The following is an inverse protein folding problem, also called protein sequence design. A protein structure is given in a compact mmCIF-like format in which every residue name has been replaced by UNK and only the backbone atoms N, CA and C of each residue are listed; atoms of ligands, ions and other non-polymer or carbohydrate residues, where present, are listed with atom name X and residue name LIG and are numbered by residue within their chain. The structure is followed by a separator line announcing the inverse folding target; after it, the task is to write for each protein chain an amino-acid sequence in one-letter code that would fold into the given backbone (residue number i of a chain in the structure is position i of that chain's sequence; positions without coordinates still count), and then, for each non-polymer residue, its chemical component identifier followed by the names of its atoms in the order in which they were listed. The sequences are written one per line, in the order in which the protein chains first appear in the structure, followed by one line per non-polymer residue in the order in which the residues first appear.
data_IF_333674925837
#
_entry.id   IF_333674925837
#
_cell.length_a   1.000
_cell.length_b   1.000
_cell.length_c   1.000
_cell.angle_alpha   90.00
_cell.angle_beta   90.00
_cell.angle_gamma   90.00
#
_symmetry.space_group_name_H-M   'P 1'
#
loop_
_entity.id
_entity.type
_entity.pdbx_description
1 polymer ?
#
# COMPACT_ATOMS: atom_id res chain seq x y z
N UNK A 1 -7.30 0.98 -19.89
CA UNK A 1 -6.31 2.45 -19.65
C UNK A 1 -5.04 2.47 -19.26
N UNK A 2 -4.27 2.75 -19.93
CA UNK A 2 -2.67 2.64 -19.50
C UNK A 2 -2.68 3.54 -18.84
N UNK A 3 -1.77 2.82 -17.45
CA UNK A 3 -1.58 3.45 -16.10
C UNK A 3 -0.94 4.54 -16.33
N UNK A 4 -0.86 5.89 -15.83
CA UNK A 4 -0.08 6.61 -16.32
C UNK A 4 1.21 6.75 -16.72
N UNK A 5 1.98 7.68 -17.69
CA UNK A 5 3.56 7.23 -18.01
C UNK A 5 4.58 7.25 -16.45
N UNK A 6 3.79 7.95 -15.67
CA UNK A 6 4.39 7.91 -14.00
C UNK A 6 4.25 7.05 -13.70
N UNK A 7 2.91 6.94 -13.36
CA UNK A 7 2.40 5.30 -12.35
C UNK A 7 2.92 3.74 -13.17
N UNK A 8 3.04 3.87 -14.32
CA UNK A 8 3.92 2.89 -14.96
C UNK A 8 4.89 2.81 -15.01
N UNK A 9 5.95 3.75 -14.90
CA UNK A 9 7.36 3.66 -14.41
C UNK A 9 7.34 3.79 -13.29
N UNK A 10 6.83 3.83 -12.27
CA UNK A 10 6.98 3.59 -10.97
C UNK A 10 6.84 1.91 -10.69
N UNK A 11 5.83 1.19 -11.07
CA UNK A 11 5.73 0.29 -10.71
C UNK A 11 6.63 -0.54 -11.30
N UNK A 12 7.30 -0.06 -12.79
CA UNK A 12 8.30 -0.97 -13.45
C UNK A 12 9.52 -1.06 -12.39
N UNK A 13 9.60 -0.09 -11.76
CA UNK A 13 11.04 0.55 -11.08
C UNK A 13 10.48 -0.66 -9.67
N UNK A 14 9.37 -0.88 -9.56
CA UNK A 14 9.19 -1.42 -8.07
C UNK A 14 8.69 -2.80 -8.84
N UNK A 15 9.13 -3.65 -9.62
CA UNK A 15 8.69 -4.52 -10.44
C UNK A 15 7.23 -5.20 -9.85
N UNK A 16 6.76 -4.16 -10.34
CA UNK A 16 4.99 -4.59 -9.39
C UNK A 16 4.70 -4.93 -8.58
N UNK A 17 5.70 -5.67 -7.30
CA UNK A 17 5.77 -5.80 -6.18
C UNK A 17 5.11 -4.99 -4.82
N UNK A 18 4.53 -4.90 -4.10
CA UNK A 18 3.81 -4.04 -3.50
C UNK A 18 5.10 -3.88 -2.23
N UNK A 19 6.01 -2.65 -1.98
CA UNK A 19 6.89 -2.28 -1.42
C UNK A 19 6.71 -2.60 0.18
N UNK A 20 5.28 -2.51 0.56
CA UNK A 20 5.23 -2.80 1.95
C UNK A 20 5.13 -4.30 2.39
N UNK A 21 4.77 -4.62 1.47
CA UNK A 21 4.51 -6.78 2.15
C UNK A 21 4.94 -7.59 0.83
N UNK A 22 5.44 -7.38 0.12
CA UNK A 22 5.64 -8.27 -1.11
C UNK A 22 5.11 -8.80 -1.87
N UNK A 23 3.97 -8.44 -1.93
CA UNK A 23 2.43 -8.73 -3.02
C UNK A 23 2.69 -8.70 -4.12
N UNK A 24 3.22 -9.87 -4.71
CA UNK A 24 3.22 -9.51 -6.56
C UNK A 24 1.60 -9.14 -6.87
N UNK A 25 2.22 -7.99 -7.35
CA UNK A 25 0.75 -7.60 -8.46
C UNK A 25 0.38 -8.09 -10.35
N UNK A 26 1.58 -9.09 -10.42
CA UNK A 26 1.51 -9.86 -11.76
C UNK A 26 0.47 -11.00 -11.39
N UNK A 27 0.50 -11.71 -10.30
CA UNK A 27 0.32 -12.90 -9.49
C UNK A 27 -1.42 -13.16 -10.08
N UNK A 28 -2.22 -12.27 -10.59
CA UNK A 28 -3.52 -12.20 -11.19
C UNK A 28 -3.83 -10.96 -11.82
N UNK A 29 -5.47 -11.19 -12.11
CA UNK A 29 -6.00 -9.85 -12.85
C UNK A 29 -6.53 -9.19 -11.75
N UNK A 30 -6.74 -9.73 -10.83
CA UNK A 30 -7.13 -8.79 -9.21
C UNK A 30 -6.14 -8.23 -8.40
N UNK A 31 -4.74 -9.13 -8.04
CA UNK A 31 -3.68 -8.47 -7.49
C UNK A 31 -3.01 -7.24 -8.75
N UNK A 32 -2.98 -6.88 -10.09
CA UNK A 32 -2.86 -6.14 -11.03
C UNK A 32 -3.79 -4.97 -10.83
N UNK A 33 -5.11 -5.06 -10.37
CA UNK A 33 -6.37 -4.10 -10.23
C UNK A 33 -5.80 -3.51 -8.71
N UNK A 34 -5.62 -4.26 -7.87
CA UNK A 34 -5.46 -4.03 -6.73
C UNK A 34 -4.38 -3.40 -6.65
N UNK A 35 -3.61 -3.25 -7.02
CA UNK A 35 -1.98 -2.58 -6.85
C UNK A 35 -1.48 -1.03 -7.78
N UNK A 36 -1.67 -0.02 -6.85
CA UNK A 36 -1.42 1.22 -7.17
C UNK A 36 -0.05 1.42 -7.04
N UNK A 37 -0.06 2.99 -7.34
CA UNK A 37 0.72 3.87 -6.81
C UNK A 37 0.13 5.06 -6.08
N UNK A 38 0.50 5.57 -5.18
CA UNK A 38 0.47 6.67 -3.89
C UNK A 38 1.54 7.25 -3.05
N UNK A 39 1.16 8.12 -2.48
CA UNK A 39 2.48 8.88 -1.95
C UNK A 39 2.78 7.70 -0.30
N UNK A 40 3.97 7.86 -0.39
CA UNK A 40 5.02 7.09 1.07
C UNK A 40 4.28 8.44 1.79
N UNK A 41 4.88 10.06 1.63
CA UNK A 41 4.16 10.73 2.38
C UNK A 41 3.29 12.10 1.66
N UNK A 42 1.98 11.86 1.84
CA UNK A 42 1.18 12.63 1.44
C UNK A 42 1.04 13.94 1.92
N UNK A 43 1.67 14.24 2.61
CA UNK A 43 1.67 15.66 3.81
C UNK A 43 2.79 16.63 3.01
N UNK A 44 3.57 15.77 2.57
CA UNK A 44 4.50 16.92 2.00
C UNK A 44 3.95 18.00 0.47
N UNK A 45 4.80 19.14 -0.03
CA UNK A 45 4.30 20.12 -0.58
C UNK A 45 4.62 19.70 -1.79
N UNK A 46 4.00 20.68 -2.83
CA UNK A 46 4.95 20.04 -4.43
C UNK A 46 6.23 20.97 -4.19
N UNK A 47 7.16 20.83 -4.77
CA UNK A 47 7.22 19.82 -5.59
C UNK A 47 7.74 18.34 -5.08
N UNK A 48 8.05 18.13 -3.66
CA UNK A 48 8.53 16.78 -3.03
C UNK A 48 7.32 15.76 -3.21
N UNK A 49 6.31 15.99 -3.09
CA UNK A 49 4.68 15.46 -2.66
C UNK A 49 4.71 14.54 -4.14
N UNK A 50 4.65 15.26 -5.39
CA UNK A 50 4.79 14.09 -6.59
C UNK A 50 6.22 13.60 -7.10
N UNK A 51 7.18 14.56 -6.34
CA UNK A 51 8.52 13.51 -6.93
C UNK A 51 8.40 11.69 -6.47
N UNK A 52 9.23 11.25 -7.68
CA UNK A 52 8.90 9.53 -7.93
C UNK A 52 9.85 8.69 -6.84
N UNK A 53 10.14 9.25 -5.77
CA UNK A 53 10.86 9.06 -4.28
C UNK A 53 9.82 8.65 -3.65
N UNK A 54 9.03 9.93 -3.57
CA UNK A 54 7.69 9.32 -3.11
C UNK A 54 6.76 8.70 -3.15
N UNK A 55 7.09 8.31 -4.33
CA UNK A 55 5.98 7.50 -4.58
C UNK A 55 6.31 6.20 -4.54
N UNK A 56 5.39 4.99 -4.18
CA UNK A 56 5.62 3.76 -3.91
C UNK A 56 4.18 2.72 -4.42
N UNK A 57 4.93 1.52 -4.98
CA UNK A 57 3.80 0.87 -5.51
C UNK A 57 3.28 -0.06 -4.03
N UNK A 58 2.21 -0.06 -3.74
CA UNK A 58 1.37 -0.57 -3.04
C UNK A 58 -0.09 -1.46 -3.12
N UNK A 59 -0.08 -2.36 -2.76
CA UNK A 59 -1.34 -3.28 -2.63
C UNK A 59 -2.63 -2.15 -2.12
N UNK A 60 -3.67 -2.41 -2.04
CA UNK A 60 -4.54 -1.65 -1.89
C UNK A 60 -5.14 -1.93 -0.14
N UNK A 61 -4.49 -3.10 0.05
CA UNK A 61 -4.30 -3.69 1.88
C UNK A 61 -3.61 -2.45 2.54
N UNK A 62 -2.61 -2.77 2.04
CA UNK A 62 -1.71 -1.49 2.70
C UNK A 62 -1.44 -0.09 2.59
N UNK A 63 -2.12 0.26 1.36
CA UNK A 63 -2.52 1.58 1.04
C UNK A 63 -3.18 1.93 1.90
N UNK A 64 -4.58 1.33 1.88
CA UNK A 64 -5.02 1.72 3.30
C UNK A 64 -5.10 1.44 4.33
N UNK A 65 -4.56 0.54 5.21
CA UNK A 65 -4.17 0.53 6.02
C UNK A 65 -2.96 1.81 6.82
N UNK A 66 -1.88 2.09 6.09
CA UNK A 66 -1.26 3.20 6.09
C UNK A 66 -1.58 4.44 6.05
N UNK A 67 -2.99 4.58 5.62
CA UNK A 67 -3.70 5.73 5.03
C UNK A 67 -2.79 7.31 5.01
N UNK A 68 -2.79 8.22 5.55
CA UNK A 68 -2.42 9.99 5.52
C UNK A 68 -1.04 9.77 6.53
N UNK A 69 -0.89 8.59 7.57
CA UNK A 69 0.61 8.54 8.32
C UNK A 69 1.54 9.09 7.91
N UNK A 70 2.60 9.46 8.54
CA UNK A 70 3.74 10.02 8.42
C UNK A 70 4.71 8.58 9.40
N UNK A 71 5.67 8.79 8.22
CA UNK A 71 6.79 7.75 8.47
C UNK A 71 7.92 8.08 7.84
N UNK A 72 9.20 7.52 8.94
CA UNK A 72 10.34 8.21 8.40
C UNK A 72 10.69 7.33 7.70
N UNK A 73 10.55 6.07 7.33
CA UNK A 73 11.01 4.81 6.35
C UNK A 73 10.29 3.84 6.04
N UNK A 74 10.39 3.14 4.69
CA UNK A 74 9.57 2.20 4.61
C UNK A 74 9.69 1.05 5.72
N UNK A 75 10.71 0.90 6.52
CA UNK A 75 10.52 -0.03 7.35
C UNK A 75 9.85 0.16 8.64
N UNK A 76 9.69 1.52 9.13
CA UNK A 76 8.54 1.68 9.97
C UNK A 76 7.39 1.36 9.29
N UNK A 77 6.86 1.73 8.66
CA UNK A 77 5.27 1.17 7.95
C UNK A 77 5.29 -0.33 7.70
N UNK A 78 6.40 -0.94 7.84
CA UNK A 78 6.41 -2.28 7.39
C UNK A 78 6.13 -2.95 8.94
N UNK A 79 6.47 -2.17 9.73
CA UNK A 79 6.56 -2.64 11.44
C UNK A 79 5.12 -2.17 11.45
N UNK A 80 4.56 -0.99 11.22
CA UNK A 80 3.41 -0.28 11.61
C UNK A 80 2.07 -1.48 11.23
N UNK A 81 2.20 -1.56 9.86
CA UNK A 81 0.95 -2.60 9.11
C UNK A 81 1.38 -3.83 9.55
N UNK A 82 2.67 -4.45 9.85
CA UNK A 82 2.47 -5.71 10.74
C UNK A 82 1.69 -6.18 12.18
N UNK A 83 1.56 -4.77 12.46
CA UNK A 83 0.77 -5.00 13.80
C UNK A 83 -0.56 -4.69 13.27
N UNK A 84 -1.03 -3.42 12.53
CA UNK A 84 -2.29 -3.23 12.48
C UNK A 84 -3.08 -4.33 11.71
N UNK A 85 -2.33 -4.78 10.94
CA UNK A 85 -2.64 -6.48 10.34
C UNK A 85 -2.93 -7.67 11.23
N UNK A 86 -2.50 -7.65 12.26
CA UNK A 86 -2.63 -8.35 13.42
C UNK A 86 -4.09 -8.15 14.10
N UNK A 87 -4.03 -6.70 14.02
CA UNK A 87 -5.02 -5.81 15.17
C UNK A 87 -6.38 -6.16 14.46
N UNK A 88 -6.27 -5.76 12.98
CA UNK A 88 -7.79 -6.02 12.15
C UNK A 88 -8.03 -7.37 12.07
N UNK A 89 -7.10 -8.59 12.06
CA UNK A 89 -7.26 -10.15 12.21
C UNK A 89 -8.26 -10.34 13.03
N UNK A 90 -7.84 -9.47 14.59
CA UNK A 90 -8.61 -10.19 15.69
C UNK A 90 -9.80 -9.10 15.70
N UNK A 91 -10.21 -7.71 15.26
CA UNK A 91 -11.50 -7.49 15.39
C UNK A 91 -12.45 -8.40 14.31
N UNK A 92 -11.84 -8.63 13.17
CA UNK A 92 -12.45 -9.29 12.10
C UNK A 92 -12.66 -10.51 13.03
N UNK A 93 -12.23 -11.43 13.81
CA UNK A 93 -12.71 -12.53 14.13
C UNK A 93 -13.37 -12.32 15.53
N UNK A 94 -13.51 -11.73 16.13
CA UNK A 94 -14.54 -11.06 17.31
C UNK A 94 -16.04 -10.03 16.22
N UNK A 95 -15.64 -9.80 15.40
CA UNK A 95 -17.11 -9.18 14.64
C UNK A 95 -17.82 -10.33 13.99
N UNK A 96 -16.93 -11.36 13.54
CA UNK A 96 -17.56 -12.64 13.18
C UNK A 96 -18.43 -13.46 13.35
N UNK A 97 -18.00 -13.68 15.18
CA UNK A 97 -18.46 -14.35 16.23
C UNK A 97 -19.69 -13.33 16.59
N UNK A 98 -19.43 -12.24 16.48
CA UNK A 98 -20.82 -11.29 17.40
C UNK A 98 -22.04 -11.58 16.34
N UNK A 99 -21.66 -11.42 15.24
CA UNK A 99 -22.44 -11.36 13.74
C UNK A 99 -23.21 -12.94 13.46
N UNK A 100 -22.38 -13.86 13.40
CA UNK A 100 -22.66 -15.30 12.98
C UNK A 100 -22.90 -16.22 13.52
N UNK A 101 -22.39 -16.41 14.98
CA UNK A 101 -22.49 -17.01 16.32
C UNK A 101 -24.11 -16.43 17.14
#
# INVERSE_FOLDING_TARGET
MLKSSLAFKIQKRDNFVCQYCGKDGLESALAWHQTAVDHFNSQLKEPERDAEENLKTACEYCNSLKGNRKFDTIEDVKTYLKKRKMELHTEFLKTKKAIRE
#
